data_IF_532296310856
#
_entry.id   IF_532296310856
#
_cell.length_a   1.000
_cell.length_b   1.000
_cell.length_c   1.000
_cell.angle_alpha   90.00
_cell.angle_beta   90.00
_cell.angle_gamma   90.00
#
_symmetry.space_group_name_H-M   'P 1'
#
loop_
_entity.id
_entity.type
_entity.pdbx_description
1 polymer ?
#
# COMPACT_ATOMS: atom_id res chain seq x y z
N UNK A 1 7.32 -37.64 -1.08
CA UNK A 1 6.91 -36.70 -1.46
C UNK A 1 7.60 -35.59 -0.84
N UNK A 2 8.36 -35.94 -0.31
CA UNK A 2 9.50 -34.43 0.99
C UNK A 2 10.61 -34.18 0.04
N UNK A 3 10.78 -34.66 -1.51
CA UNK A 3 11.81 -33.92 -2.14
C UNK A 3 11.98 -33.12 -3.30
N UNK A 4 11.43 -32.02 -2.99
CA UNK A 4 11.49 -30.75 -3.63
C UNK A 4 12.20 -29.16 -2.67
N UNK A 5 12.94 -29.52 -1.63
CA UNK A 5 13.65 -28.52 -0.85
C UNK A 5 14.60 -28.21 -1.45
N UNK A 6 15.54 -28.46 -2.24
CA UNK A 6 16.47 -28.42 -2.60
C UNK A 6 17.12 -27.62 -3.23
N UNK A 7 16.96 -26.29 -4.16
CA UNK A 7 17.33 -25.37 -4.67
C UNK A 7 17.87 -24.24 -3.74
N UNK A 8 19.16 -24.51 -3.72
CA UNK A 8 19.99 -23.23 -2.90
C UNK A 8 18.82 -21.62 -2.59
N UNK A 9 18.25 -21.57 -4.18
CA UNK A 9 17.18 -20.28 -3.99
C UNK A 9 15.92 -20.07 -2.60
N UNK A 10 15.17 -21.75 -2.90
CA UNK A 10 14.14 -21.92 -2.09
C UNK A 10 14.65 -21.54 -0.65
N UNK A 11 16.07 -22.42 -0.23
CA UNK A 11 16.03 -22.06 1.36
C UNK A 11 16.71 -20.73 1.59
N UNK A 12 17.08 -19.91 0.71
CA UNK A 12 17.33 -18.24 1.03
C UNK A 12 15.92 -17.93 1.64
N UNK A 13 15.07 -17.94 0.32
CA UNK A 13 13.33 -17.61 0.50
C UNK A 13 12.72 -18.17 1.84
N UNK A 14 12.69 -19.06 2.24
CA UNK A 14 12.79 -19.43 3.76
C UNK A 14 13.13 -18.93 4.66
N UNK A 15 14.10 -19.00 4.86
CA UNK A 15 15.14 -18.06 6.07
C UNK A 15 15.05 -16.85 5.82
N UNK A 16 14.55 -15.90 4.68
CA UNK A 16 13.63 -14.90 4.55
C UNK A 16 12.96 -14.56 5.49
N UNK A 17 11.52 -15.40 4.80
CA UNK A 17 10.21 -15.60 5.40
C UNK A 17 9.90 -15.78 7.03
N UNK A 18 11.31 -16.90 7.54
CA UNK A 18 11.43 -16.78 9.00
C UNK A 18 11.30 -15.20 9.47
N UNK A 19 12.77 -14.46 9.23
CA UNK A 19 13.53 -13.48 9.21
C UNK A 19 11.74 -12.52 9.85
N UNK A 20 11.08 -12.45 8.58
CA UNK A 20 9.68 -11.82 8.68
C UNK A 20 9.15 -11.95 9.51
N UNK A 21 8.75 -13.57 9.74
CA UNK A 21 7.33 -14.04 10.59
C UNK A 21 7.88 -13.43 12.23
N UNK A 22 9.11 -13.46 12.56
CA UNK A 22 9.73 -12.55 13.53
C UNK A 22 9.74 -11.49 14.29
N UNK A 23 9.48 -10.52 12.86
CA UNK A 23 9.80 -9.23 13.06
C UNK A 23 8.74 -8.66 13.22
N UNK A 24 7.12 -9.35 12.41
CA UNK A 24 5.82 -9.30 11.95
C UNK A 24 5.05 -8.81 13.54
N UNK A 25 5.26 -9.01 15.06
CA UNK A 25 4.87 -8.51 16.00
C UNK A 25 5.12 -7.57 16.37
N UNK A 26 6.29 -6.81 15.77
CA UNK A 26 7.43 -5.31 16.61
C UNK A 26 6.89 -4.62 15.99
N UNK A 27 5.97 -4.60 14.84
CA UNK A 27 5.32 -3.16 13.78
C UNK A 27 3.52 -3.31 13.72
N UNK A 28 3.16 -4.13 14.73
CA UNK A 28 1.51 -3.80 14.66
C UNK A 28 0.75 -2.34 15.11
N UNK A 29 -0.44 -2.06 14.35
CA UNK A 29 -0.79 -0.92 15.47
C UNK A 29 -1.89 -1.58 16.18
N UNK A 30 -2.15 -0.84 17.51
CA UNK A 30 -2.83 -1.28 18.25
C UNK A 30 -4.12 -1.60 18.11
N UNK A 31 -4.19 -2.50 18.25
CA UNK A 31 -5.63 -3.43 17.84
C UNK A 31 -7.25 -2.33 18.90
N UNK A 32 -6.78 -1.83 20.07
CA UNK A 32 -7.95 -1.32 20.70
C UNK A 32 -7.83 -0.15 19.99
N UNK A 33 -7.31 0.80 19.55
CA UNK A 33 -7.10 1.73 19.24
C UNK A 33 -7.86 2.12 17.64
N UNK A 34 -7.73 1.05 16.79
CA UNK A 34 -8.03 0.81 15.43
C UNK A 34 -9.92 0.48 15.98
N UNK A 35 -10.17 -0.27 16.68
CA UNK A 35 -11.82 -0.62 16.94
C UNK A 35 -12.28 0.77 17.55
N UNK A 36 -11.68 1.63 17.75
CA UNK A 36 -11.94 3.31 18.64
C UNK A 36 -12.51 3.87 16.99
N UNK A 37 -11.72 3.91 16.35
CA UNK A 37 -11.97 4.45 15.20
C UNK A 37 -12.46 3.87 14.22
N UNK A 38 -12.78 2.27 13.99
CA UNK A 38 -13.89 1.81 13.24
C UNK A 38 -15.84 1.71 14.14
N UNK A 39 -15.59 2.39 15.27
CA UNK A 39 -16.98 2.67 16.18
C UNK A 39 -17.05 3.84 16.18
N UNK A 40 -16.46 4.94 15.85
CA UNK A 40 -16.48 6.22 15.78
C UNK A 40 -17.79 6.80 14.79
N UNK A 41 -18.75 7.57 15.07
CA UNK A 41 -19.56 8.47 14.62
C UNK A 41 -18.90 9.54 13.58
N UNK A 42 -19.32 9.57 12.67
CA UNK A 42 -18.89 10.81 11.92
C UNK A 42 -19.96 12.39 12.28
N UNK A 43 -19.40 12.78 13.48
CA UNK A 43 -19.92 14.15 14.00
C UNK A 43 -18.71 15.24 14.16
N UNK A 44 -17.29 14.93 12.70
CA UNK A 44 -15.89 15.96 12.37
C UNK A 44 -15.67 16.34 13.63
N UNK A 45 -15.87 15.91 14.85
CA UNK A 45 -14.60 15.81 15.78
C UNK A 45 -13.57 14.54 16.16
N UNK A 46 -13.97 13.47 15.74
CA UNK A 46 -13.20 12.54 16.24
C UNK A 46 -12.79 12.02 14.26
N UNK A 47 -11.26 11.40 14.78
CA UNK A 47 -11.27 10.25 13.58
C UNK A 47 -12.49 9.30 13.27
N UNK A 48 -12.89 8.62 12.43
CA UNK A 48 -13.55 7.89 12.10
C UNK A 48 -12.92 7.05 10.74
N UNK A 49 -13.25 5.68 10.78
CA UNK A 49 -12.76 4.65 9.74
C UNK A 49 -12.93 5.35 7.91
N UNK A 50 -13.68 6.06 8.06
CA UNK A 50 -13.79 6.57 6.67
C UNK A 50 -13.22 7.27 6.31
N UNK A 51 -12.80 8.23 7.15
CA UNK A 51 -11.81 9.61 7.13
C UNK A 51 -10.38 8.82 7.07
N UNK A 52 -9.86 8.05 7.93
CA UNK A 52 -8.75 7.08 7.09
C UNK A 52 -8.78 6.35 5.85
N UNK A 53 -10.20 5.90 5.25
CA UNK A 53 -9.94 5.16 4.48
C UNK A 53 -9.90 6.17 2.97
N UNK A 54 -10.28 7.33 3.83
CA UNK A 54 -10.14 8.39 2.32
C UNK A 54 -8.53 9.43 2.54
N UNK A 55 -8.11 9.25 3.32
CA UNK A 55 -6.50 9.58 3.57
C UNK A 55 -5.73 8.17 2.90
N UNK A 56 -5.68 6.71 2.90
CA UNK A 56 -4.98 6.28 2.42
C UNK A 56 -5.36 5.94 1.05
N UNK A 57 -6.63 6.34 0.28
CA UNK A 57 -6.75 6.50 -1.11
C UNK A 57 -5.82 7.20 -1.71
N UNK A 58 -6.01 8.77 -0.74
CA UNK A 58 -4.67 10.11 -1.14
C UNK A 58 -3.40 9.46 -1.59
N UNK A 59 -3.20 8.36 -0.48
CA UNK A 59 -1.90 8.55 -0.64
C UNK A 59 -1.37 7.19 -1.45
N UNK A 60 -2.25 6.75 -1.58
CA UNK A 60 -2.29 5.42 -2.98
C UNK A 60 -2.26 6.34 -4.45
N UNK A 61 -3.07 7.44 -4.76
CA UNK A 61 -2.66 8.32 -5.67
C UNK A 61 -1.29 9.02 -5.74
N UNK A 62 -1.34 9.47 -4.49
CA UNK A 62 0.30 9.72 -4.34
C UNK A 62 1.30 8.86 -4.93
N UNK A 63 1.25 7.92 -4.42
CA UNK A 63 2.14 6.39 -4.84
C UNK A 63 2.62 6.52 -6.39
N UNK A 64 0.66 6.20 -6.47
CA UNK A 64 1.02 6.57 -8.65
C UNK A 64 1.30 7.25 -9.32
N UNK A 65 0.83 8.44 -8.18
CA UNK A 65 1.64 10.36 -9.32
C UNK A 65 3.22 10.13 -9.46
N UNK A 66 3.84 9.61 -8.34
CA UNK A 66 5.46 9.39 -8.14
C UNK A 66 5.93 8.19 -8.87
N UNK A 67 5.29 7.24 -8.95
CA UNK A 67 5.85 5.89 -9.16
C UNK A 67 6.67 5.09 -8.29
N UNK A 68 6.22 5.13 -7.26
CA UNK A 68 6.65 4.75 -5.86
C UNK A 68 6.41 2.92 -5.76
N UNK A 69 7.19 2.48 -5.08
CA UNK A 69 6.91 1.17 -4.88
C UNK A 69 5.67 0.65 -3.95
N UNK A 70 5.03 -0.34 -4.53
CA UNK A 70 3.68 -0.31 -3.62
C UNK A 70 4.30 -1.08 -1.75
N UNK A 71 5.76 -1.41 -1.38
CA UNK A 71 6.16 -1.40 -0.41
C UNK A 71 6.04 -0.14 0.15
N UNK A 72 6.48 1.04 -0.29
CA UNK A 72 6.56 2.35 0.35
C UNK A 72 4.83 2.86 0.70
N UNK A 73 4.15 2.41 -0.21
CA UNK A 73 2.41 2.70 -0.07
C UNK A 73 2.56 1.73 1.51
N UNK A 74 2.26 0.92 1.33
CA UNK A 74 2.26 -0.65 2.48
C UNK A 74 3.50 0.00 3.45
N UNK A 75 3.88 0.78 3.58
CA UNK A 75 5.10 0.97 4.90
C UNK A 75 4.67 2.21 5.08
N UNK A 76 3.48 3.36 4.00
CA UNK A 76 2.61 4.29 5.00
C UNK A 76 1.95 4.34 5.56
N UNK A 77 1.25 3.03 4.53
CA UNK A 77 -0.42 2.59 5.39
C UNK A 77 -0.22 1.85 7.20
N UNK A 78 1.16 1.40 6.86
CA UNK A 78 1.63 0.67 8.54
C UNK A 78 1.78 1.69 9.60
N UNK A 79 2.65 2.70 8.64
CA UNK A 79 3.02 4.02 9.81
C UNK A 79 1.49 4.61 9.84
N UNK A 80 0.97 5.42 9.18
CA UNK A 80 -0.33 5.56 9.55
C UNK A 80 -1.47 4.73 10.77
N UNK A 81 -1.17 3.71 10.35
CA UNK A 81 -2.35 2.83 11.35
C UNK A 81 -1.60 2.48 12.54
N UNK A 82 -0.37 2.35 12.66
CA UNK A 82 0.26 2.35 14.09
C UNK A 82 0.24 3.95 14.79
N UNK A 83 0.31 5.21 14.59
CA UNK A 83 0.18 6.35 14.94
C UNK A 83 -1.21 6.85 15.40
N UNK A 84 -2.16 6.34 14.30
CA UNK A 84 -3.81 6.73 14.86
C UNK A 84 -4.31 5.31 16.07
N UNK A 85 -3.85 4.59 15.81
CA UNK A 85 -4.18 3.39 16.62
C UNK A 85 -3.33 4.04 18.54
N UNK A 86 -2.41 4.62 18.58
CA UNK A 86 -1.79 5.97 19.65
C UNK A 86 -2.16 7.13 20.20
N UNK A 87 -2.81 8.05 19.33
CA UNK A 87 -2.85 9.23 19.22
C UNK A 87 -4.29 9.45 18.98
N UNK A 88 -4.77 10.80 19.88
CA UNK A 88 -6.18 10.86 19.34
C UNK A 88 -5.71 12.23 18.35
N UNK A 89 -6.12 12.45 16.78
CA UNK A 89 -6.04 13.03 16.13
C UNK A 89 -7.24 13.62 15.52
N UNK A 90 -7.31 15.42 15.04
CA UNK A 90 -8.34 15.36 15.06
C UNK A 90 -8.61 15.47 13.42
N UNK A 91 -9.56 15.38 12.77
CA UNK A 91 -9.61 15.08 11.07
C UNK A 91 -8.54 15.90 10.11
N UNK A 92 -8.95 17.31 10.98
CA UNK A 92 -8.39 18.93 10.19
C UNK A 92 -6.72 18.91 10.42
N UNK A 93 -6.17 17.49 11.33
CA UNK A 93 -4.73 16.76 11.49
C UNK A 93 -4.05 16.06 10.25
N UNK A 94 -5.18 14.92 9.49
CA UNK A 94 -4.99 14.17 9.17
C UNK A 94 -4.17 13.88 7.92
N UNK A 95 -4.77 15.04 6.67
CA UNK A 95 -3.00 14.97 5.84
C UNK A 95 -1.79 15.27 5.83
N UNK A 96 -2.05 16.19 7.16
CA UNK A 96 -0.18 16.54 7.80
C UNK A 96 0.63 14.99 8.72
N UNK A 97 -0.42 14.32 9.15
CA UNK A 97 -0.02 13.42 9.28
C UNK A 97 -0.08 12.34 8.48
N UNK A 98 -0.93 11.45 7.39
CA UNK A 98 -0.58 11.01 6.50
C UNK A 98 0.33 11.39 5.26
N UNK A 99 0.89 12.42 5.18
CA UNK A 99 1.51 12.94 4.69
C UNK A 99 3.30 12.56 4.61
N UNK A 100 3.03 12.79 6.06
CA UNK A 100 4.33 12.52 7.12
C UNK A 100 4.58 11.43 7.25
N UNK A 101 3.94 10.02 7.21
CA UNK A 101 3.81 8.58 7.23
C UNK A 101 4.19 8.35 5.62
N UNK A 102 3.72 8.77 4.71
CA UNK A 102 4.32 8.41 3.31
C UNK A 102 5.62 8.99 3.09
N UNK A 103 6.25 10.33 3.38
CA UNK A 103 7.30 11.15 3.65
C UNK A 103 8.05 9.96 4.19
N UNK A 104 8.16 9.63 5.47
CA UNK A 104 9.00 9.05 6.03
C UNK A 104 8.90 7.27 5.47
N UNK A 105 7.51 6.73 4.83
CA UNK A 105 7.95 5.26 4.12
C UNK A 105 8.92 5.90 2.66
N UNK A 106 8.83 6.83 1.34
CA UNK A 106 9.34 7.20 0.61
C UNK A 106 10.81 7.39 1.25
N UNK A 107 11.46 8.22 2.04
CA UNK A 107 12.97 7.96 3.16
C UNK A 107 13.47 7.14 3.04
N UNK A 108 12.64 5.72 3.69
CA UNK A 108 12.99 4.95 3.72
C UNK A 108 13.22 3.58 3.03
N UNK A 109 12.14 3.33 1.66
CA UNK A 109 12.36 2.39 0.78
C UNK A 109 13.15 2.94 -0.54
N UNK A 110 12.91 4.12 -0.94
CA UNK A 110 12.89 4.70 -2.23
C UNK A 110 14.46 5.09 -2.44
N UNK A 111 14.98 5.20 -3.32
CA UNK A 111 16.43 5.60 -3.51
C UNK A 111 16.31 6.92 -3.42
N UNK A 112 17.62 7.78 -2.32
CA UNK A 112 17.80 9.32 -2.26
C UNK A 112 17.45 10.25 -3.31
N UNK A 113 17.73 9.63 -4.90
CA UNK A 113 17.31 10.84 -5.72
C UNK A 113 15.91 10.53 -6.37
N UNK A 114 15.35 9.38 -5.73
CA UNK A 114 13.65 9.85 -6.03
C UNK A 114 12.69 10.46 -4.84
N UNK A 115 13.88 10.76 -3.80
CA UNK A 115 12.89 11.06 -2.48
C UNK A 115 12.70 12.69 -3.46
N UNK A 116 11.40 13.18 -3.37
CA UNK A 116 11.14 14.56 -3.71
C UNK A 116 10.82 15.80 -2.49
N UNK A 117 11.33 16.98 -2.82
CA UNK A 117 11.21 18.10 -2.12
C UNK A 117 10.09 18.26 -1.49
N UNK A 118 9.69 18.26 0.22
CA UNK A 118 9.10 18.47 0.69
C UNK A 118 8.12 19.54 0.77
N UNK A 119 8.70 20.63 -0.49
CA UNK A 119 7.92 21.54 -1.32
C UNK A 119 6.98 20.86 -2.22
N UNK A 120 7.26 20.19 -2.97
CA UNK A 120 6.92 19.29 -3.87
C UNK A 120 5.74 17.97 -3.68
N UNK A 121 5.96 17.55 -2.64
CA UNK A 121 4.79 16.82 -1.96
C UNK A 121 3.77 17.40 -1.14
N UNK A 122 4.39 18.77 -0.59
CA UNK A 122 3.03 19.68 -0.34
C UNK A 122 2.00 20.02 -1.28
N UNK A 123 2.59 20.48 -2.22
CA UNK A 123 2.07 21.06 -3.62
C UNK A 123 1.66 20.08 -4.47
N UNK A 124 1.81 18.75 -4.69
CA UNK A 124 1.21 18.06 -5.45
C UNK A 124 -0.14 17.11 -4.50
N UNK A 125 0.05 16.84 -2.97
CA UNK A 125 -0.70 16.96 -2.62
C UNK A 125 -1.54 17.76 -2.46
N UNK A 126 -1.48 18.77 -2.78
CA UNK A 126 -2.72 19.62 -2.37
C UNK A 126 -2.93 20.05 -0.90
N UNK A 127 -2.15 19.49 -0.14
CA UNK A 127 -2.61 19.70 1.55
C UNK A 127 -2.11 21.34 1.77
N UNK A 128 -2.82 21.63 2.80
CA UNK A 128 -2.35 23.36 3.39
C UNK A 128 -1.96 23.85 4.50
N UNK A 129 -0.64 22.80 4.31
CA UNK A 129 0.29 23.07 5.74
C UNK A 129 2.10 23.57 5.29
N UNK A 130 2.28 24.02 5.69
CA UNK A 130 4.05 24.11 5.69
C UNK A 130 4.84 23.33 5.24
N UNK A 131 5.86 23.57 4.88
CA UNK A 131 7.22 22.41 5.26
C UNK A 131 7.70 22.22 6.79
N UNK A 132 7.54 23.15 7.46
CA UNK A 132 8.13 23.18 8.75
C UNK A 132 6.88 22.60 9.60
N UNK A 133 5.56 22.69 9.44
CA UNK A 133 4.35 21.78 9.99
C UNK A 133 4.59 20.13 9.51
N UNK A 134 4.97 20.12 8.13
CA UNK A 134 5.43 18.48 7.53
C UNK A 134 6.77 18.00 8.33
N UNK A 135 7.88 18.98 8.48
CA UNK A 135 8.86 18.12 9.01
C UNK A 135 8.38 17.87 10.91
N UNK A 136 7.74 18.75 11.62
CA UNK A 136 7.29 18.88 12.92
C UNK A 136 6.77 17.58 13.24
N UNK A 137 5.71 17.27 12.55
CA UNK A 137 4.53 15.72 12.35
C UNK A 137 5.56 14.50 11.70
N UNK A 138 6.66 14.60 11.32
CA UNK A 138 7.77 13.59 11.04
C UNK A 138 7.84 13.23 12.43
N UNK A 139 8.44 14.53 12.84
CA UNK A 139 9.59 14.08 14.12
C UNK A 139 8.37 13.48 15.31
N UNK A 140 6.82 14.09 15.35
CA UNK A 140 6.33 13.24 16.46
C UNK A 140 5.43 11.91 16.11
N UNK A 141 5.26 11.94 14.19
CA UNK A 141 5.02 10.66 14.14
C UNK A 141 6.62 9.31 14.83
N UNK A 142 7.60 9.73 14.34
CA UNK A 142 9.15 8.83 14.59
C UNK A 142 9.22 8.60 16.39
N UNK A 143 8.54 9.86 16.99
CA UNK A 143 8.48 9.82 18.33
C UNK A 143 7.44 8.51 18.42
N UNK A 144 6.10 8.83 18.45
CA UNK A 144 5.10 7.93 18.49
C UNK A 144 5.28 6.56 17.94
N UNK A 145 6.16 5.87 17.23
CA UNK A 145 5.99 4.66 16.16
C UNK A 145 7.82 4.51 17.40
N UNK A 146 7.96 5.01 17.51
CA UNK A 146 9.43 4.83 18.84
C UNK A 146 10.75 4.90 18.06
N UNK A 147 10.63 5.27 16.70
CA UNK A 147 11.72 5.66 16.10
C UNK A 147 11.90 4.27 15.24
N UNK A 148 10.89 3.39 14.69
CA UNK A 148 10.62 2.01 14.78
C UNK A 148 9.91 2.16 13.23
N UNK A 149 10.92 2.86 11.92
CA UNK A 149 10.23 2.84 10.90
C UNK A 149 10.11 1.72 9.83
N UNK A 150 11.30 1.13 10.08
CA UNK A 150 11.31 0.05 9.35
C UNK A 150 10.21 -1.34 9.98
N UNK A 151 8.99 -1.47 9.10
CA UNK A 151 7.89 -2.79 9.23
C UNK A 151 7.63 -3.65 8.20
N UNK A 152 7.49 -5.05 9.14
CA UNK A 152 7.42 -5.75 8.07
C UNK A 152 5.68 -5.59 7.48
N UNK A 153 5.78 -5.38 5.94
CA UNK A 153 4.55 -5.26 5.37
C UNK A 153 3.96 -6.15 4.55
N UNK A 154 2.81 -6.21 4.38
CA UNK A 154 1.89 -7.56 3.89
C UNK A 154 2.69 -7.68 2.12
N UNK A 155 3.29 -6.64 1.89
CA UNK A 155 3.50 -6.59 0.57
C UNK A 155 4.89 -7.35 0.28
N UNK A 156 5.77 -7.04 1.46
CA UNK A 156 7.04 -8.47 1.75
C UNK A 156 6.28 -10.15 1.76
N UNK A 157 5.78 -9.88 2.39
CA UNK A 157 4.99 -11.56 2.54
C UNK A 157 4.61 -12.35 1.24
N UNK A 158 3.81 -10.69 0.37
CA UNK A 158 3.04 -11.20 -1.20
C UNK A 158 4.38 -11.53 -1.64
N UNK A 159 5.54 -10.77 -1.84
CA UNK A 159 6.36 -11.51 -2.64
C UNK A 159 6.81 -12.90 -2.51
N UNK A 160 7.29 -13.07 -0.96
CA UNK A 160 7.81 -14.15 -0.69
C UNK A 160 7.22 -14.91 -1.08
N UNK A 161 5.85 -15.48 -0.82
CA UNK A 161 4.19 -16.23 -1.07
C UNK A 161 4.85 -16.83 -2.43
N UNK A 162 4.58 -15.50 -3.17
CA UNK A 162 4.14 -15.67 -4.79
C UNK A 162 5.47 -16.23 -5.30
N UNK A 163 6.79 -15.89 -4.81
CA UNK A 163 8.21 -16.48 -5.26
C UNK A 163 8.44 -17.78 -4.85
N UNK A 164 7.97 -18.29 -3.50
CA UNK A 164 7.74 -20.14 -2.94
C UNK A 164 7.07 -20.66 -3.74
N UNK A 165 5.88 -19.84 -3.88
CA UNK A 165 4.95 -20.28 -5.12
C UNK A 165 5.34 -21.18 -6.52
N UNK A 166 6.32 -19.88 -6.91
CA UNK A 166 6.11 -19.67 -7.99
C UNK A 166 7.77 -20.45 -8.87
N UNK A 167 8.15 -20.66 -7.71
CA UNK A 167 9.47 -21.62 -7.90
C UNK A 167 8.95 -23.45 -7.71
N UNK A 168 8.46 -23.35 -6.97
CA UNK A 168 7.68 -25.17 -7.20
C UNK A 168 6.86 -25.04 -8.21
N UNK A 169 6.50 -24.55 -9.16
CA UNK A 169 5.74 -24.64 -10.65
C UNK A 169 6.71 -24.75 -11.89
N UNK A 170 6.20 -25.98 -12.61
CA UNK A 170 6.92 -26.35 -13.84
C UNK A 170 6.63 -24.54 -14.62
N UNK A 171 7.75 -24.82 -15.69
CA UNK A 171 7.68 -23.03 -16.47
C UNK A 171 6.99 -23.04 -17.06
N UNK A 172 6.18 -23.99 -18.16
CA UNK A 172 4.92 -23.51 -19.01
C UNK A 172 3.56 -23.39 -17.81
N UNK A 173 3.64 -23.06 -16.81
CA UNK A 173 2.74 -23.27 -16.01
C UNK A 173 3.44 -21.81 -15.19
N UNK A 174 4.34 -21.37 -14.94
CA UNK A 174 4.56 -20.02 -13.96
C UNK A 174 3.51 -18.53 -14.61
N UNK A 175 3.26 -18.51 -16.70
CA UNK A 175 2.52 -17.62 -16.82
C UNK A 175 1.09 -17.17 -16.11
N UNK A 176 0.53 -18.06 -14.98
CA UNK A 176 -0.84 -18.39 -14.93
C UNK A 176 -0.98 -17.02 -13.50
N UNK A 177 0.15 -17.10 -12.59
CA UNK A 177 -0.41 -16.38 -11.46
C UNK A 177 0.13 -15.05 -11.78
N UNK A 178 -0.85 -14.07 -11.88
CA UNK A 178 0.13 -12.33 -12.00
C UNK A 178 0.18 -11.65 -10.50
N UNK A 179 1.26 -11.47 -10.50
CA UNK A 179 2.18 -10.51 -9.52
C UNK A 179 1.13 -9.10 -9.32
N UNK A 180 0.74 -8.76 -10.59
CA UNK A 180 0.53 -7.28 -11.01
C UNK A 180 -0.71 -7.52 -10.10
N UNK A 181 -1.66 -8.23 -10.31
CA UNK A 181 -3.09 -8.66 -9.59
C UNK A 181 -3.73 -8.74 -8.28
N UNK A 182 -2.59 -9.67 -7.86
CA UNK A 182 -2.14 -9.84 -6.03
C UNK A 182 -1.90 -8.22 -5.38
N UNK A 183 -0.86 -7.72 -6.14
CA UNK A 183 -0.22 -6.45 -5.89
C UNK A 183 -1.64 -5.39 -5.52
N UNK A 184 -2.63 -5.24 -6.56
CA UNK A 184 -3.93 -4.32 -6.78
C UNK A 184 -4.91 -4.69 -5.36
N UNK A 185 -4.79 -5.94 -5.53
CA UNK A 185 -5.63 -6.65 -4.60
C UNK A 185 -5.37 -6.03 -2.87
N UNK A 186 -4.26 -6.33 -2.99
CA UNK A 186 -3.17 -5.74 -1.51
C UNK A 186 -3.84 -4.60 -1.54
N UNK A 187 -3.16 -3.91 -2.56
CA UNK A 187 -3.87 -2.08 -2.52
C UNK A 187 -5.69 -1.54 -1.98
N UNK A 188 -5.95 -2.86 -2.97
CA UNK A 188 -7.46 -2.30 -1.94
C UNK A 188 -7.99 -2.61 -1.03
N UNK A 189 -6.75 -3.81 -0.20
CA UNK A 189 -7.24 -4.27 0.92
C UNK A 189 -6.97 -3.15 1.84
N UNK A 190 -5.58 -2.72 1.82
CA UNK A 190 -4.77 -1.44 2.71
C UNK A 190 -5.81 -0.17 2.11
N UNK A 191 -6.73 -0.11 1.73
CA UNK A 191 -7.91 1.39 1.83
C UNK A 191 -8.89 0.76 2.58
N UNK A 192 -8.77 -0.27 3.46
CA UNK A 192 -9.83 -0.49 4.27
C UNK A 192 -9.42 -0.42 5.37
N UNK A 193 -9.80 0.24 6.29
CA UNK A 193 -9.14 0.00 8.19
C UNK A 193 -8.94 -1.20 8.47
N UNK A 194 -10.12 -2.26 8.46
CA UNK A 194 -10.54 -3.92 8.98
C UNK A 194 -9.02 -4.38 8.51
N UNK A 195 -8.09 -4.34 7.45
CA UNK A 195 -6.84 -5.37 7.53
C UNK A 195 -6.08 -5.03 8.05
N UNK A 196 -6.12 -3.81 8.66
CA UNK A 196 -5.22 -2.99 9.09
C UNK A 196 -4.55 -3.55 10.74
N UNK A 197 -6.02 -4.61 11.45
CA UNK A 197 -6.00 -5.51 12.20
C UNK A 197 -5.41 -6.79 12.16
N UNK A 198 -5.44 -7.28 10.79
CA UNK A 198 -5.07 -8.98 10.60
C UNK A 198 -3.05 -8.61 10.25
N UNK A 199 -2.66 -10.00 10.81
CA UNK A 199 -1.18 -10.03 10.35
C UNK A 199 -0.81 -10.16 8.97
N UNK A 200 0.34 -9.14 8.35
CA UNK A 200 0.70 -9.19 7.26
C UNK A 200 0.60 -10.40 6.51
N UNK A 201 1.45 -11.41 7.09
CA UNK A 201 1.43 -13.16 6.34
C UNK A 201 -0.09 -13.22 6.70
N UNK A 202 -0.82 -13.30 7.94
CA UNK A 202 -2.24 -13.84 6.84
C UNK A 202 -2.87 -13.28 6.01
N UNK A 203 -2.59 -11.91 5.82
CA UNK A 203 -3.64 -10.90 4.70
C UNK A 203 -2.88 -11.40 3.66
N UNK A 204 -1.40 -11.43 3.26
CA UNK A 204 -0.70 -11.65 1.77
C UNK A 204 -1.44 -13.00 1.33
N UNK A 205 -1.05 -14.23 2.34
CA UNK A 205 -1.66 -15.60 2.24
C UNK A 205 -3.51 -15.67 1.89
N UNK A 206 -3.71 -14.63 2.40
CA UNK A 206 -5.26 -14.85 2.35
C UNK A 206 -5.41 -14.21 0.87
N UNK A 207 -4.80 -13.48 0.34
CA UNK A 207 -5.03 -12.74 -1.15
C UNK A 207 -4.77 -13.62 -1.88
N UNK A 208 -3.54 -14.34 -2.01
CA UNK A 208 -2.79 -15.73 -2.84
C UNK A 208 -3.71 -16.89 -2.80
N UNK A 209 -4.26 -17.02 -2.13
CA UNK A 209 -5.02 -18.52 -1.81
C UNK A 209 -6.23 -18.24 -2.40
N UNK A 210 -6.93 -17.11 -2.44
CA UNK A 210 -8.29 -16.76 -3.13
C UNK A 210 -7.97 -16.64 -4.60
N UNK A 211 -6.62 -15.74 -4.69
CA UNK A 211 -6.76 -15.57 -6.28
C UNK A 211 -6.33 -17.09 -6.81
N UNK A 212 -5.74 -18.29 -6.56
CA UNK A 212 -5.42 -19.23 -6.90
C UNK A 212 -7.03 -19.96 -6.82
N UNK A 213 -7.69 -19.77 -6.08
CA UNK A 213 -9.28 -20.36 -5.76
C UNK A 213 -10.28 -20.12 -7.01
N UNK A 214 -10.10 -18.83 -7.04
CA UNK A 214 -10.99 -17.93 -7.92
C UNK A 214 -10.50 -18.49 -9.84
N UNK A 215 -9.11 -18.54 -9.54
CA UNK A 215 -8.45 -19.05 -11.04
C UNK A 215 -8.35 -20.61 -10.86
N UNK A 216 -9.01 -21.69 -9.83
CA UNK A 216 -9.09 -23.13 -10.06
C UNK A 216 -7.86 -23.12 -10.24
N UNK A 217 -6.60 -23.07 -9.71
CA UNK A 217 -5.39 -23.49 -9.79
C UNK A 217 -5.13 -24.93 -8.87
N UNK A 218 -6.49 -25.48 -8.97
CA UNK A 218 -5.77 -26.67 -7.99
C UNK A 218 -4.64 -27.28 -7.32
N UNK A 219 -3.95 -27.35 -8.38
CA UNK A 219 -2.33 -27.68 -8.10
C UNK A 219 -1.28 -26.98 -7.30
N UNK A 220 -1.53 -25.57 -6.82
CA UNK A 220 -0.99 -24.54 -6.34
C UNK A 220 -1.94 -24.80 -4.43
N UNK A 221 -2.60 -25.49 -4.49
CA UNK A 221 -3.33 -25.55 -2.89
C UNK A 221 -2.62 -26.27 -2.20
N UNK A 222 -2.04 -27.45 -2.37
CA UNK A 222 -0.62 -27.77 -1.64
C UNK A 222 0.47 -27.01 -1.26
N UNK A 223 0.82 -25.81 -1.93
CA UNK A 223 1.97 -24.95 -1.95
C UNK A 223 1.43 -23.95 -0.83
N UNK A 224 0.23 -23.75 -1.00
CA UNK A 224 -0.53 -23.01 0.16
C UNK A 224 -0.72 -23.39 1.51
N UNK A 225 -1.20 -24.42 1.62
CA UNK A 225 -0.84 -25.74 2.70
C UNK A 225 0.44 -25.65 3.42
N UNK A 226 1.06 -25.83 2.67
CA UNK A 226 2.61 -25.25 3.05
C UNK A 226 2.57 -24.64 3.71
N UNK A 227 2.60 -23.16 3.12
CA UNK A 227 3.59 -21.67 3.66
C UNK A 227 2.13 -21.63 4.92
N UNK A 228 0.89 -22.12 4.82
CA UNK A 228 0.15 -22.05 6.00
C UNK A 228 0.75 -22.64 7.19
N UNK A 229 0.80 -24.06 7.26
CA UNK A 229 1.39 -24.65 8.45
C UNK A 229 2.97 -24.43 8.17
N UNK A 230 3.90 -23.33 7.40
CA UNK A 230 5.44 -23.40 8.14
C UNK A 230 4.92 -21.69 8.42
N UNK A 231 3.86 -20.76 8.33
CA UNK A 231 3.97 -19.57 8.95
C UNK A 231 2.98 -19.27 10.26
N UNK A 232 2.43 -21.05 10.61
CA UNK A 232 1.52 -21.14 11.92
C UNK A 232 0.71 -20.43 11.71
N UNK A 233 0.26 -20.46 10.80
CA UNK A 233 -1.27 -19.48 10.73
C UNK A 233 -2.48 -20.80 11.11
N UNK A 234 -3.47 -20.28 11.51
CA UNK A 234 -4.50 -21.19 12.22
C UNK A 234 -5.61 -21.01 10.68
N UNK A 235 -5.67 -21.95 10.53
CA UNK A 235 -7.20 -22.48 9.25
C UNK A 235 -8.66 -21.59 9.43
N UNK A 236 -8.85 -21.28 10.78
CA UNK A 236 -9.87 -20.75 11.12
C UNK A 236 -9.74 -19.36 10.88
N UNK A 237 -8.32 -18.80 11.39
CA UNK A 237 -8.20 -17.59 11.41
C UNK A 237 -8.06 -16.92 9.93
N UNK A 238 -7.37 -17.80 9.02
CA UNK A 238 -7.43 -17.73 7.31
C UNK A 238 -8.47 -17.72 6.52
N UNK A 239 -9.61 -18.64 6.49
CA UNK A 239 -10.98 -18.42 6.14
C UNK A 239 -11.77 -17.31 6.95
N UNK A 240 -11.62 -16.70 7.82
CA UNK A 240 -12.44 -15.65 8.48
C UNK A 240 -11.52 -14.40 7.25
N UNK A 241 -10.19 -14.28 7.49
CA UNK A 241 -9.51 -13.17 7.05
C UNK A 241 -9.71 -13.28 5.19
N UNK A 242 -9.80 -14.73 4.46
CA UNK A 242 -10.02 -14.48 3.27
C UNK A 242 -11.35 -14.30 2.80
N UNK A 243 -12.54 -14.58 3.60
CA UNK A 243 -14.41 -14.50 3.73
C UNK A 243 -14.16 -12.38 3.22
N UNK A 244 -13.52 -11.88 4.16
CA UNK A 244 -13.45 -10.14 4.51
C UNK A 244 -12.48 -9.82 3.25
N UNK A 245 -11.56 -10.57 2.79
CA UNK A 245 -10.66 -9.95 1.44
C UNK A 245 -11.35 -10.34 0.52
N UNK A 246 -12.41 -10.91 0.08
CA UNK A 246 -12.98 -11.72 -1.03
C UNK A 246 -14.45 -10.40 -0.99
N UNK A 247 -14.77 -10.28 0.23
CA UNK A 247 -16.05 -9.06 0.30
C UNK A 247 -15.69 -7.65 -0.02
N UNK A 248 -14.59 -7.62 0.43
CA UNK A 248 -13.60 -6.32 -0.16
C UNK A 248 -13.14 -6.13 -1.39
N UNK A 249 -12.95 -7.27 -2.07
CA UNK A 249 -12.76 -6.94 -3.26
C UNK A 249 -14.05 -6.99 -4.44
N UNK A 250 -15.29 -7.93 -4.26
CA UNK A 250 -16.35 -7.72 -4.62
C UNK A 250 -16.88 -6.69 -4.59
N UNK A 251 -16.89 -5.82 -3.69
CA UNK A 251 -17.06 -4.48 -3.55
C UNK A 251 -16.01 -3.05 -3.89
N UNK A 252 -15.06 -3.88 -4.17
CA UNK A 252 -14.00 -2.49 -5.11
C UNK A 252 -14.24 -3.00 -6.91
N UNK A 253 -14.89 -3.93 -6.81
CA UNK A 253 -15.05 -3.94 -8.14
C UNK A 253 -16.69 -3.81 -8.93
N UNK A 254 -16.80 -3.14 -7.82
CA UNK A 254 -18.39 -2.91 -7.73
C UNK A 254 -18.64 -1.35 -8.35
N UNK A 255 -19.33 -1.32 -9.13
CA UNK A 255 -19.38 0.58 -10.13
C UNK A 255 -19.98 1.76 -8.91
N UNK A 256 -20.03 1.00 -7.10
CA UNK A 256 -20.55 1.76 -5.93
C UNK A 256 -19.47 2.64 -5.35
N UNK A 257 -18.28 1.91 -5.60
CA UNK A 257 -16.28 2.66 -5.16
C UNK A 257 -15.78 3.23 -6.23
N UNK A 258 -15.69 4.43 -5.82
CA UNK A 258 -14.47 5.53 -6.53
C UNK A 258 -13.27 4.50 -6.52
N UNK A 259 -12.93 4.28 -7.63
CA UNK A 259 -11.51 3.15 -7.90
C UNK A 259 -10.14 4.08 -7.50
N UNK A 260 -9.27 3.84 -6.75
CA UNK A 260 -8.45 5.04 -7.05
C UNK A 260 -7.56 4.95 -7.81
N UNK A 261 -7.40 3.41 -8.67
CA UNK A 261 -6.53 3.45 -9.47
C UNK A 261 -6.75 4.04 -10.60
N UNK A 262 -8.46 4.74 -10.90
CA UNK A 262 -9.12 5.88 -12.21
C UNK A 262 -9.36 7.08 -11.41
N UNK A 263 -8.74 7.58 -9.99
CA UNK A 263 -8.61 8.77 -9.54
C UNK A 263 -7.40 9.63 -9.52
N UNK A 264 -7.42 10.37 -11.29
CA UNK A 264 -6.25 11.07 -11.70
C UNK A 264 -6.08 12.11 -10.71
N UNK A 265 -5.00 12.70 -9.88
CA UNK A 265 -5.23 13.91 -9.07
C UNK A 265 -5.69 15.22 -9.98
N UNK A 266 -6.52 15.29 -9.51
CA UNK A 266 -7.22 16.81 -10.24
C UNK A 266 -6.96 17.88 -9.60
N UNK A 267 -5.94 18.35 -10.43
CA UNK A 267 -4.98 19.58 -10.20
C UNK A 267 -6.10 21.25 -10.34
N UNK A 268 -6.39 21.29 -8.95
CA UNK A 268 -7.32 22.77 -8.71
C UNK A 268 -6.31 23.73 -8.90
N UNK A 269 -6.28 24.28 -10.67
CA UNK A 269 -5.76 25.43 -10.72
C UNK A 269 -5.73 26.85 -9.75
N UNK A 270 -5.11 27.22 -9.61
CA UNK A 270 -5.18 28.89 -8.96
C UNK A 270 -6.35 29.58 -9.62
N UNK A 271 -6.90 30.65 -9.20
CA UNK A 271 -7.46 31.32 -10.03
C UNK A 271 -6.41 32.11 -10.99
N UNK A 272 -5.58 32.45 -10.34
CA UNK A 272 -4.39 33.24 -10.70
C UNK A 272 -3.50 32.92 -11.90
N UNK A 273 -3.16 31.40 -11.81
CA UNK A 273 -2.33 30.03 -12.66
C UNK A 273 -3.34 29.79 -13.90
N UNK A 274 -4.89 29.89 -13.30
CA UNK A 274 -5.98 29.48 -14.23
C UNK A 274 -6.17 30.99 -15.54
N UNK A 275 -5.88 32.08 -15.15
CA UNK A 275 -5.95 33.26 -16.08
C UNK A 275 -4.88 33.29 -16.77
N UNK A 276 -3.16 32.99 -16.35
CA UNK A 276 -2.24 32.78 -16.92
C UNK A 276 -2.36 31.61 -17.90
N UNK A 277 -2.69 30.78 -17.75
CA UNK A 277 -3.29 29.39 -18.70
C UNK A 277 -3.92 29.47 -19.42
N UNK A 278 -4.47 30.59 -19.65
CA UNK A 278 -5.54 31.26 -20.61
C UNK A 278 -4.93 32.03 -21.94
N UNK A 279 -3.63 32.27 -21.26
CA UNK A 279 -2.87 33.76 -22.47
C UNK A 279 -2.01 32.65 -22.69
N UNK A 280 -1.62 31.79 -22.51
CA UNK A 280 -0.77 30.95 -23.40
C UNK A 280 -1.42 30.26 -25.02
N UNK A 281 -2.19 30.15 -24.73
CA UNK A 281 -2.96 29.75 -25.89
C UNK A 281 -3.00 29.95 -26.90
N UNK A 282 -2.48 31.23 -27.25
CA UNK A 282 -2.26 32.30 -28.73
C UNK A 282 -0.59 31.96 -28.29
N UNK A 283 0.21 31.54 -27.98
CA UNK A 283 1.42 31.40 -28.25
C UNK A 283 1.86 29.99 -28.28
N UNK A 284 1.47 29.00 -28.85
CA UNK A 284 2.00 27.79 -29.25
C UNK A 284 2.79 28.66 -31.12
N UNK A 285 4.52 29.28 -30.72
CA UNK A 285 5.17 29.34 -31.64
C UNK A 285 4.78 27.83 -32.88
N UNK A 286 4.22 28.10 -33.81
CA UNK A 286 4.68 26.93 -34.51
C UNK A 286 5.95 26.61 -34.69
N UNK A 287 6.56 25.69 -34.34
CA UNK A 287 7.42 24.83 -34.54
C UNK A 287 8.07 24.86 -36.08
N UNK A 288 9.12 25.09 -36.64
CA UNK A 288 9.19 25.48 -38.17
C UNK A 288 8.80 23.63 -38.27
N UNK A 289 8.87 23.58 -39.49
CA UNK A 289 9.16 21.98 -40.03
C UNK A 289 10.16 22.02 -40.05
N UNK A 290 11.15 21.31 -39.68
CA UNK A 290 12.45 20.54 -40.48
C UNK A 290 12.37 20.16 -41.35
N UNK A 291 12.75 20.94 -42.58
CA UNK A 291 12.63 20.20 -44.03
C UNK A 291 13.71 18.79 -44.18
N UNK A 292 13.44 17.42 -44.24
CA UNK A 292 13.86 16.64 -44.85
C UNK A 292 14.33 16.37 -46.33
N UNK A 293 15.15 17.25 -46.39
CA UNK A 293 15.78 17.41 -47.96
C UNK A 293 17.17 16.53 -47.59
N UNK A 294 16.66 15.47 -47.93
CA UNK A 294 18.23 14.32 -48.54
C UNK A 294 18.20 14.13 -50.06
N UNK A 295 19.15 13.80 -51.14
CA UNK A 295 20.54 14.09 -50.70
C UNK A 295 21.15 15.40 -51.19
#
# INVERSE_FOLDING_TARGET
MIEALVTTEAQKLLHQLNVLLEQESRCQPKVCGLRLIESAHDNGLRMTARLRDFEVKDLLSLTQFFGFDTETFSLAVNLLDRFLSKMKVQPKHLGCVGLSCFYLAVKSTEEERNVPLATDLIRISQYKFTVSDLMRMEKIVLEKVCWKVKATTAFQFLQLYYSLIHENLPFERRKNLSFERLEAQLKACHCRIMFSKAKPSVLALSIIALEIQAQKFIELTGGVECLQKHSKINCRDLIFWQELVAKCLTEYSSNKCSKPNVQKLKWIVSGRTARQLKHSYYRIAHLPTIPETGP
#
